data_IF_049399110674
#
_entry.id   IF_049399110674
#
_cell.length_a   1.000
_cell.length_b   1.000
_cell.length_c   1.000
_cell.angle_alpha   90.00
_cell.angle_beta   90.00
_cell.angle_gamma   90.00
#
_symmetry.space_group_name_H-M   'P 1'
#
loop_
_entity.id
_entity.type
_entity.pdbx_description
1 polymer ?
#
# COMPACT_ATOMS: atom_id res chain seq x y z
N UNK A 1 40.04 42.07 72.94
CA UNK A 1 41.44 42.05 73.12
C UNK A 1 41.95 41.49 71.52
N UNK A 2 41.73 42.53 71.41
CA UNK A 2 42.91 43.78 70.81
C UNK A 2 44.29 42.63 70.32
N UNK A 3 44.24 42.78 68.99
CA UNK A 3 45.57 43.78 68.03
C UNK A 3 46.77 43.25 68.29
N UNK A 4 47.42 43.44 66.64
CA UNK A 4 48.56 44.42 66.72
C UNK A 4 48.54 44.60 65.15
N UNK A 5 48.66 45.41 64.33
CA UNK A 5 49.13 47.14 63.80
C UNK A 5 48.79 47.29 62.84
N UNK A 6 48.17 48.05 62.40
CA UNK A 6 48.20 49.49 62.20
C UNK A 6 49.41 49.91 61.32
N UNK A 7 48.82 50.54 60.28
CA UNK A 7 49.04 51.85 59.66
C UNK A 7 48.55 51.74 58.07
N UNK A 8 47.50 52.83 57.73
CA UNK A 8 47.60 54.20 57.63
C UNK A 8 48.21 54.67 56.04
N UNK A 9 46.92 55.25 55.42
CA UNK A 9 46.77 56.45 54.88
C UNK A 9 46.80 56.58 52.69
N UNK A 10 45.28 56.76 52.82
CA UNK A 10 44.77 57.39 51.68
C UNK A 10 45.74 58.18 50.39
N UNK A 11 45.35 58.50 49.03
CA UNK A 11 45.08 58.89 48.22
C UNK A 11 44.80 58.74 46.64
N UNK A 12 43.71 58.70 46.27
CA UNK A 12 42.88 59.15 45.57
C UNK A 12 43.62 60.24 43.34
N UNK A 13 43.54 59.83 42.56
CA UNK A 13 42.85 60.53 41.34
C UNK A 13 44.06 59.59 40.43
N UNK A 14 43.20 59.10 38.76
CA UNK A 14 43.50 59.99 38.03
C UNK A 14 44.22 58.82 36.80
N UNK A 15 43.57 58.26 35.75
CA UNK A 15 44.93 58.18 34.83
C UNK A 15 44.43 57.21 33.62
N UNK A 16 44.06 57.88 32.53
CA UNK A 16 43.68 56.82 31.21
C UNK A 16 44.60 55.89 31.34
N UNK A 17 43.69 54.47 30.66
CA UNK A 17 44.77 53.46 30.18
C UNK A 17 44.05 53.24 29.09
N UNK A 18 44.63 53.02 27.79
CA UNK A 18 44.63 52.51 26.71
C UNK A 18 44.48 50.94 27.07
N UNK A 19 43.41 50.09 26.21
CA UNK A 19 43.60 48.84 26.65
C UNK A 19 43.56 48.41 24.87
N UNK A 20 44.45 47.66 24.70
CA UNK A 20 45.01 46.99 23.33
C UNK A 20 43.71 46.40 22.23
N UNK A 21 43.80 46.14 21.12
CA UNK A 21 43.33 45.50 19.80
C UNK A 21 43.15 43.97 19.96
N UNK A 22 42.05 43.41 19.78
CA UNK A 22 41.70 42.52 19.83
C UNK A 22 41.68 41.80 18.33
N UNK A 23 42.82 41.28 17.65
CA UNK A 23 42.36 40.83 16.35
C UNK A 23 41.11 39.47 16.33
N UNK A 24 40.16 40.06 15.51
CA UNK A 24 38.78 39.40 14.97
C UNK A 24 39.50 38.46 13.66
N UNK A 25 39.90 37.15 13.78
CA UNK A 25 40.52 36.07 12.74
C UNK A 25 38.72 35.93 12.37
N UNK A 26 38.42 36.22 10.97
CA UNK A 26 37.40 36.11 10.25
C UNK A 26 37.32 34.84 10.20
N UNK A 27 36.24 33.87 10.69
CA UNK A 27 36.14 32.96 9.72
C UNK A 27 35.29 32.82 8.92
N UNK A 28 35.54 32.48 7.44
CA UNK A 28 34.89 32.93 6.01
C UNK A 28 34.39 31.40 6.43
N UNK A 29 32.63 31.11 6.99
CA UNK A 29 31.83 30.12 6.45
C UNK A 29 31.32 30.57 4.93
N UNK A 30 30.93 29.81 4.32
CA UNK A 30 30.62 29.81 2.61
C UNK A 30 28.82 30.50 3.15
N UNK A 31 27.66 31.47 2.64
CA UNK A 31 27.07 31.83 2.63
C UNK A 31 26.28 30.58 1.42
N UNK A 32 25.58 29.86 2.62
CA UNK A 32 24.83 28.38 1.81
C UNK A 32 23.56 28.59 2.68
N UNK A 33 23.29 29.22 3.37
CA UNK A 33 21.68 28.88 3.50
C UNK A 33 21.11 30.34 3.87
N UNK A 34 20.67 31.38 2.87
CA UNK A 34 20.12 32.32 3.34
C UNK A 34 19.64 33.05 2.29
N UNK A 35 19.01 32.23 0.91
CA UNK A 35 18.07 32.62 0.01
C UNK A 35 17.42 31.93 -0.84
N UNK A 36 16.59 30.54 0.13
CA UNK A 36 15.87 29.23 -0.47
C UNK A 36 14.48 29.56 -0.29
N UNK A 37 14.37 30.32 0.87
CA UNK A 37 12.81 30.17 1.50
C UNK A 37 12.05 30.79 1.02
N UNK A 38 12.57 32.42 0.12
CA UNK A 38 11.42 33.23 -0.23
C UNK A 38 11.33 33.51 -1.75
N UNK A 39 11.51 32.54 -2.01
CA UNK A 39 11.14 32.23 -3.56
C UNK A 39 10.51 30.82 -4.17
N UNK A 40 9.91 30.00 -3.34
CA UNK A 40 9.21 29.02 -3.25
C UNK A 40 7.79 29.65 -2.47
N UNK A 41 7.53 30.11 -2.03
CA UNK A 41 6.38 30.48 -1.88
C UNK A 41 5.34 31.38 -2.52
N UNK A 42 5.51 31.86 -3.64
CA UNK A 42 5.07 32.97 -4.57
C UNK A 42 4.13 32.05 -5.52
N UNK A 43 4.60 30.45 -6.16
CA UNK A 43 3.64 29.87 -7.57
C UNK A 43 2.89 28.55 -6.91
N UNK A 44 2.88 28.23 -5.64
CA UNK A 44 1.97 27.24 -5.07
C UNK A 44 0.53 27.84 -4.81
N UNK A 45 -0.45 28.30 -5.84
CA UNK A 45 -1.90 27.77 -5.65
C UNK A 45 -2.11 27.32 -4.89
N UNK A 46 -2.33 27.02 -3.33
CA UNK A 46 -2.07 26.23 -2.69
C UNK A 46 -3.50 24.64 -2.55
N UNK A 47 -2.87 23.36 -3.44
CA UNK A 47 -3.86 22.46 -4.00
C UNK A 47 -4.69 22.17 -2.67
N UNK A 48 -6.01 22.19 -2.91
CA UNK A 48 -7.01 21.79 -2.21
C UNK A 48 -7.30 20.44 -1.56
N UNK A 49 -6.66 20.12 -0.27
CA UNK A 49 -6.43 18.57 0.28
C UNK A 49 -7.94 18.13 0.00
N UNK A 50 -8.59 17.15 -0.36
CA UNK A 50 -9.71 16.31 -0.75
C UNK A 50 -10.12 15.43 0.63
N UNK A 51 -10.88 15.40 1.00
CA UNK A 51 -11.88 14.93 2.10
C UNK A 51 -10.65 13.43 2.20
N UNK A 52 -10.97 13.04 1.43
CA UNK A 52 -10.06 11.41 1.38
C UNK A 52 -8.79 11.54 1.32
N UNK A 53 -7.59 12.71 1.05
CA UNK A 53 -6.31 12.62 1.36
C UNK A 53 -6.61 13.40 2.95
N UNK A 54 -7.37 14.21 3.17
CA UNK A 54 -6.96 14.39 4.85
C UNK A 54 -7.56 13.25 5.46
N UNK A 55 -8.21 12.22 5.47
CA UNK A 55 -8.31 11.22 6.26
C UNK A 55 -7.15 10.15 6.19
N UNK A 56 -6.32 10.02 4.74
CA UNK A 56 -5.69 9.34 4.86
C UNK A 56 -4.00 10.12 5.37
N UNK A 57 -4.11 11.36 5.77
CA UNK A 57 -3.06 12.11 5.98
C UNK A 57 -3.46 12.37 7.90
N UNK A 58 -4.90 12.17 8.45
CA UNK A 58 -4.79 11.81 9.81
C UNK A 58 -4.36 10.54 10.11
N UNK A 59 -4.28 9.91 9.41
CA UNK A 59 -3.90 8.25 9.93
C UNK A 59 -5.13 7.53 10.36
N UNK A 60 -4.25 6.17 10.61
CA UNK A 60 -5.77 5.39 11.06
C UNK A 60 -5.35 5.13 12.27
N UNK A 61 -6.32 4.32 13.09
CA UNK A 61 -6.05 3.86 14.51
C UNK A 61 -5.32 2.61 14.47
N UNK A 62 -4.60 2.43 15.78
CA UNK A 62 -3.85 1.37 16.14
C UNK A 62 -4.34 0.85 17.42
N UNK A 63 -5.11 -0.53 17.32
CA UNK A 63 -5.68 -0.97 18.54
C UNK A 63 -5.01 -2.40 18.86
N UNK A 64 -5.51 -1.96 20.43
CA UNK A 64 -4.95 -3.27 21.12
C UNK A 64 -6.11 -4.41 20.95
N UNK A 65 -6.34 -5.68 20.46
CA UNK A 65 -6.82 -6.72 20.38
C UNK A 65 -7.08 -7.60 21.87
N UNK A 66 -7.90 -6.97 22.72
CA UNK A 66 -7.91 -6.97 24.18
C UNK A 66 -7.87 -8.38 24.31
N UNK A 67 -8.89 -9.58 23.96
CA UNK A 67 -9.38 -10.53 24.08
C UNK A 67 -8.23 -11.81 23.57
N UNK A 68 -7.69 -11.01 22.64
CA UNK A 68 -6.33 -11.91 22.33
C UNK A 68 -5.42 -11.63 23.24
N UNK A 69 -4.84 -10.67 23.45
CA UNK A 69 -4.15 -10.16 24.43
C UNK A 69 -3.97 -10.87 25.55
N UNK A 70 -5.41 -10.80 26.43
CA UNK A 70 -5.58 -12.00 27.54
C UNK A 70 -5.81 -13.65 27.48
N UNK A 71 -5.56 -13.78 26.64
CA UNK A 71 -5.80 -14.86 26.13
C UNK A 71 -4.18 -15.57 26.21
N UNK A 72 -3.20 -14.82 25.66
CA UNK A 72 -1.83 -15.36 25.17
C UNK A 72 -1.23 -14.98 26.41
N UNK A 73 -1.49 -13.69 27.15
CA UNK A 73 -0.47 -12.87 27.97
C UNK A 73 0.88 -12.08 27.51
N UNK A 74 0.33 -11.52 25.88
CA UNK A 74 1.58 -10.79 25.17
C UNK A 74 0.51 -9.57 24.22
N UNK A 75 1.28 -8.51 24.21
CA UNK A 75 -0.23 -7.58 23.72
C UNK A 75 0.15 -7.46 22.11
N UNK A 76 -1.10 -7.36 21.34
CA UNK A 76 -0.89 -7.78 20.17
C UNK A 76 -2.03 -6.27 19.72
N UNK A 77 -1.32 -5.85 18.76
CA UNK A 77 -1.62 -4.60 17.86
C UNK A 77 -2.11 -4.86 16.70
N UNK A 78 -3.32 -4.18 16.16
CA UNK A 78 -4.04 -4.07 14.78
C UNK A 78 -3.76 -2.34 14.64
N UNK A 79 -2.93 -2.49 13.25
CA UNK A 79 -3.03 -1.29 12.99
C UNK A 79 -4.09 -1.29 11.62
N UNK A 80 -5.08 -0.15 11.77
CA UNK A 80 -6.60 -0.55 11.12
C UNK A 80 -6.79 0.05 9.35
N UNK A 81 -5.39 -0.45 8.61
CA UNK A 81 -5.49 0.10 7.40
C UNK A 81 -6.70 0.08 6.49
N UNK A 82 -7.91 -0.61 6.90
CA UNK A 82 -9.01 -1.32 6.39
C UNK A 82 -9.66 -0.19 6.65
N UNK A 83 -9.61 0.93 7.44
CA UNK A 83 -9.85 2.19 7.73
C UNK A 83 -9.56 3.15 7.41
N UNK A 84 -8.41 3.16 6.29
CA UNK A 84 -8.61 4.73 5.41
C UNK A 84 -10.18 4.89 4.44
N UNK A 85 -10.35 5.84 3.90
CA UNK A 85 -11.56 5.93 3.27
C UNK A 85 -11.42 5.33 1.67
N UNK A 86 -10.88 4.91 1.39
CA UNK A 86 -11.02 3.86 0.07
C UNK A 86 -11.13 1.97 0.92
N UNK A 87 -10.80 2.22 2.21
CA UNK A 87 -10.84 0.81 2.31
C UNK A 87 -9.86 -0.18 2.46
N UNK A 88 -8.38 0.40 2.33
CA UNK A 88 -7.63 -0.48 2.51
C UNK A 88 -6.18 0.36 2.81
N UNK A 89 -5.01 -0.56 2.97
CA UNK A 89 -3.82 0.18 2.88
C UNK A 89 -3.63 0.62 1.89
N UNK A 90 -3.57 0.43 0.76
CA UNK A 90 -3.20 0.63 -0.48
C UNK A 90 -3.57 2.44 -0.72
N UNK A 91 -4.36 2.86 -0.46
CA UNK A 91 -4.91 4.43 0.01
C UNK A 91 -3.22 5.45 0.19
N UNK A 92 -2.35 4.96 0.91
CA UNK A 92 -1.43 5.63 1.04
C UNK A 92 -0.14 5.52 0.06
N UNK A 93 0.03 4.68 -0.37
CA UNK A 93 1.05 4.27 -1.61
C UNK A 93 0.20 4.90 -3.29
N UNK A 94 -0.90 4.68 -3.64
CA UNK A 94 -1.86 5.26 -4.45
C UNK A 94 -1.65 6.69 -4.37
N UNK A 95 -1.74 7.97 -3.00
CA UNK A 95 -1.68 9.09 -3.16
C UNK A 95 -0.31 9.32 -3.10
N UNK A 96 0.38 8.74 -2.68
CA UNK A 96 2.06 8.92 -2.60
C UNK A 96 2.43 9.01 -4.34
N UNK A 97 2.00 7.63 -4.98
CA UNK A 97 2.81 7.61 -6.31
C UNK A 97 1.72 8.69 -7.37
N UNK A 98 0.70 9.27 -6.78
CA UNK A 98 0.11 10.10 -8.01
C UNK A 98 0.48 11.25 -7.71
N UNK A 99 0.80 11.79 -6.41
CA UNK A 99 1.48 13.08 -6.19
C UNK A 99 2.90 13.16 -6.24
N UNK A 100 3.61 12.38 -6.64
CA UNK A 100 5.15 12.12 -7.08
C UNK A 100 4.45 12.27 -9.14
N UNK A 101 4.04 11.69 -9.45
CA UNK A 101 3.80 11.15 -10.76
C UNK A 101 3.64 13.43 -11.14
N UNK A 102 2.68 13.94 -10.41
CA UNK A 102 2.17 14.87 -10.59
C UNK A 102 3.26 16.01 -10.32
N UNK A 103 3.99 15.82 -9.23
CA UNK A 103 4.80 16.44 -9.11
C UNK A 103 6.22 16.70 -10.19
N UNK A 104 6.25 15.49 -10.88
CA UNK A 104 7.31 15.27 -11.54
C UNK A 104 6.89 15.68 -13.30
N UNK A 105 6.00 16.35 -13.20
CA UNK A 105 5.22 16.79 -14.57
C UNK A 105 4.61 15.13 -15.37
N UNK A 106 4.56 14.38 -14.87
CA UNK A 106 4.29 13.09 -15.28
C UNK A 106 2.72 12.80 -16.09
N UNK A 107 2.07 13.70 -14.96
CA UNK A 107 0.70 13.99 -14.60
C UNK A 107 0.56 15.25 -14.99
N UNK A 108 -0.45 15.65 -14.89
CA UNK A 108 -0.77 17.28 -15.21
C UNK A 108 -1.44 17.52 -13.58
N UNK A 109 -1.26 18.57 -12.65
CA UNK A 109 -1.89 19.28 -11.55
C UNK A 109 -3.36 18.95 -11.17
N UNK A 110 -3.50 18.04 -10.08
CA UNK A 110 -4.89 17.78 -9.78
C UNK A 110 -6.19 19.43 -10.55
N UNK A 111 -7.20 18.64 -11.10
CA UNK A 111 -8.26 19.65 -11.06
C UNK A 111 -8.50 20.53 -9.70
N UNK A 112 -9.02 21.43 -10.12
CA UNK A 112 -9.48 22.66 -9.12
C UNK A 112 -10.48 22.44 -8.69
N UNK A 113 -11.86 23.05 -7.72
CA UNK A 113 -12.43 22.83 -7.39
C UNK A 113 -13.62 22.90 -8.74
N UNK A 114 -14.72 21.55 -8.41
CA UNK A 114 -15.64 21.20 -9.31
C UNK A 114 -17.03 22.58 -9.33
N UNK A 115 -16.45 23.73 -10.34
CA UNK A 115 -17.36 24.25 -10.72
C UNK A 115 -18.70 23.91 -11.36
N UNK A 116 -18.53 22.77 -12.43
CA UNK A 116 -19.80 22.71 -13.46
C UNK A 116 -19.46 20.67 -12.77
N UNK A 117 -20.58 20.68 -12.23
CA UNK A 117 -21.06 19.67 -12.43
C UNK A 117 -21.23 18.88 -13.99
N UNK A 118 -20.58 18.42 -14.72
CA UNK A 118 -21.36 17.91 -15.89
C UNK A 118 -22.13 16.47 -15.42
N UNK A 119 -23.48 16.53 -15.36
CA UNK A 119 -24.35 15.16 -14.55
C UNK A 119 -23.75 14.04 -15.54
N UNK A 120 -23.09 13.84 -16.77
CA UNK A 120 -22.64 12.89 -17.57
C UNK A 120 -21.66 12.42 -16.68
N UNK A 121 -20.70 12.83 -16.04
CA UNK A 121 -19.84 12.00 -15.37
C UNK A 121 -19.43 11.62 -14.14
N UNK A 122 -20.98 11.83 -13.51
CA UNK A 122 -21.22 10.54 -11.99
C UNK A 122 -22.26 9.87 -11.75
N UNK A 123 -22.54 8.84 -11.66
CA UNK A 123 -23.60 7.99 -11.45
C UNK A 123 -24.65 7.78 -13.36
N UNK A 124 -23.59 7.01 -14.06
CA UNK A 124 -25.04 6.44 -15.20
C UNK A 124 -26.36 5.99 -14.35
N UNK A 125 -27.20 6.50 -14.01
CA UNK A 125 -28.98 6.23 -13.82
C UNK A 125 -28.66 5.00 -14.20
N UNK A 126 -28.43 4.43 -15.22
CA UNK A 126 -28.43 3.15 -15.82
C UNK A 126 -27.38 2.02 -15.86
N UNK A 127 -26.76 2.04 -14.10
CA UNK A 127 -26.21 0.76 -14.21
C UNK A 127 -27.33 -0.35 -14.11
N UNK A 128 -27.46 -1.17 -14.89
CA UNK A 128 -28.42 -2.00 -15.09
C UNK A 128 -28.45 -3.25 -13.95
N UNK A 129 -29.54 -3.18 -13.00
CA UNK A 129 -30.24 -3.80 -12.26
C UNK A 129 -30.32 -5.45 -13.36
N UNK A 130 -28.90 -6.48 -13.63
CA UNK A 130 -29.31 -7.55 -14.26
C UNK A 130 -29.73 -8.47 -13.50
N UNK A 131 -30.23 -8.91 -14.28
CA UNK A 131 -31.24 -10.82 -13.87
C UNK A 131 -30.25 -11.59 -13.37
N UNK A 132 -29.62 -12.18 -13.27
CA UNK A 132 -29.58 -13.61 -13.15
C UNK A 132 -29.66 -14.59 -14.69
N UNK A 133 -29.09 -14.39 -15.39
CA UNK A 133 -29.53 -15.22 -16.60
C UNK A 133 -28.38 -15.94 -16.63
N UNK A 134 -29.15 -17.28 -17.09
CA UNK A 134 -28.17 -18.53 -17.25
C UNK A 134 -28.42 -18.21 -18.56
N UNK A 135 -27.52 -18.88 -19.37
CA UNK A 135 -27.19 -19.34 -20.77
C UNK A 135 -28.37 -19.19 -21.85
N UNK A 136 -28.27 -18.67 -22.89
CA UNK A 136 -28.86 -19.24 -24.32
C UNK A 136 -28.22 -18.68 -25.53
N UNK A 137 -27.79 -19.30 -26.12
CA UNK A 137 -27.42 -19.37 -27.72
C UNK A 137 -28.46 -19.05 -28.99
N UNK A 138 -28.08 -17.59 -29.54
CA UNK A 138 -28.34 -18.05 -30.91
C UNK A 138 -27.91 -16.47 -31.57
N UNK A 139 -27.44 -16.53 -33.07
CA UNK A 139 -26.93 -15.94 -34.33
C UNK A 139 -28.14 -15.48 -34.69
N UNK A 140 -28.01 -14.27 -35.56
CA UNK A 140 -27.75 -13.78 -36.97
C UNK A 140 -26.76 -13.23 -37.61
N UNK A 141 -26.59 -12.92 -38.92
CA UNK A 141 -25.75 -12.19 -39.34
C UNK A 141 -26.54 -11.03 -40.00
N UNK A 142 -25.84 -9.59 -40.41
CA UNK A 142 -26.17 -8.94 -41.39
C UNK A 142 -24.75 -7.86 -42.09
N UNK A 143 -25.08 -7.14 -43.31
CA UNK A 143 -24.35 -6.92 -44.38
C UNK A 143 -23.42 -6.15 -43.58
N UNK A 144 -21.72 -5.44 -44.33
CA UNK A 144 -21.10 -4.28 -44.43
C UNK A 144 -21.53 -3.43 -45.85
N UNK A 145 -21.19 -2.11 -45.96
CA UNK A 145 -21.21 -1.20 -47.26
C UNK A 145 -19.95 -0.72 -46.78
N UNK A 146 -18.89 -0.27 -47.75
CA UNK A 146 -17.56 -0.10 -48.14
C UNK A 146 -17.55 1.64 -48.58
N UNK A 147 -16.88 2.64 -48.07
CA UNK A 147 -16.18 3.54 -48.76
C UNK A 147 -15.22 3.94 -48.33
N UNK A 148 -14.09 3.66 -49.31
CA UNK A 148 -12.81 4.67 -49.25
C UNK A 148 -11.42 4.37 -48.34
N UNK A 149 -10.66 4.30 -48.23
CA UNK A 149 -9.26 4.02 -48.23
C UNK A 149 -8.00 5.21 -48.14
N UNK A 150 -7.67 5.53 -46.54
CA UNK A 150 -6.52 6.41 -46.91
C UNK A 150 -5.77 5.17 -46.46
N UNK A 151 -4.70 4.87 -46.24
CA UNK A 151 -4.02 4.07 -46.23
C UNK A 151 -3.65 4.14 -44.55
N UNK A 152 -3.96 3.24 -43.95
CA UNK A 152 -3.72 3.21 -42.39
C UNK A 152 -2.86 1.98 -42.16
N UNK A 153 -1.52 1.69 -42.20
CA UNK A 153 -1.36 0.35 -41.49
C UNK A 153 -2.49 -0.68 -40.83
N UNK A 154 -2.95 -1.51 -41.39
CA UNK A 154 -3.63 -2.32 -40.44
C UNK A 154 -4.00 -2.87 -39.17
N UNK A 155 -3.71 -1.56 -38.37
CA UNK A 155 -3.96 -2.37 -36.90
C UNK A 155 -4.84 -3.84 -36.53
N UNK A 156 -4.21 -4.45 -35.62
CA UNK A 156 -4.64 -5.86 -35.69
C UNK A 156 -6.24 -5.60 -34.65
N UNK A 157 -7.04 -6.30 -34.82
CA UNK A 157 -8.54 -6.53 -33.88
C UNK A 157 -8.42 -6.17 -32.12
N UNK A 158 -7.35 -6.58 -31.61
CA UNK A 158 -6.48 -6.37 -30.57
C UNK A 158 -6.25 -5.18 -30.53
N UNK A 159 -5.27 -4.76 -31.21
CA UNK A 159 -4.59 -3.08 -31.20
C UNK A 159 -5.86 -2.36 -30.61
N UNK A 160 -7.28 -2.24 -31.80
CA UNK A 160 -8.09 -1.70 -31.55
C UNK A 160 -8.54 -1.75 -30.11
N UNK A 161 -8.98 -2.61 -29.99
CA UNK A 161 -9.40 -2.62 -28.67
C UNK A 161 -8.85 -2.13 -27.71
N UNK A 162 -7.37 -2.42 -27.54
CA UNK A 162 -6.28 -1.30 -26.62
C UNK A 162 -6.51 0.11 -26.73
N UNK A 163 -6.72 0.44 -27.37
CA UNK A 163 -6.72 2.01 -28.30
C UNK A 163 -8.20 2.48 -27.68
N UNK A 164 -9.36 1.63 -28.16
CA UNK A 164 -10.58 2.10 -27.64
C UNK A 164 -10.67 2.03 -25.75
N UNK A 165 -9.94 0.98 -24.92
CA UNK A 165 -9.98 1.27 -23.60
C UNK A 165 -9.45 2.67 -23.19
N UNK A 166 -8.32 3.45 -23.90
CA UNK A 166 -7.32 4.69 -23.90
C UNK A 166 -8.68 5.69 -24.37
N UNK A 167 -8.90 5.89 -25.05
CA UNK A 167 -10.11 7.04 -25.26
C UNK A 167 -11.19 7.05 -24.41
N UNK A 168 -11.83 5.71 -23.77
CA UNK A 168 -12.96 5.54 -23.22
C UNK A 168 -12.02 5.72 -21.72
N UNK A 169 -11.24 5.56 -21.03
CA UNK A 169 -10.44 6.38 -20.38
C UNK A 169 -10.41 7.55 -19.93
N UNK A 170 -9.81 8.45 -21.14
CA UNK A 170 -9.70 9.42 -21.74
C UNK A 170 -11.15 10.59 -21.56
N UNK A 171 -11.86 9.92 -21.82
CA UNK A 171 -13.28 10.97 -21.85
C UNK A 171 -13.74 11.31 -20.38
N UNK A 172 -12.94 10.46 -19.48
CA UNK A 172 -13.49 10.54 -17.88
C UNK A 172 -12.45 11.87 -17.45
N UNK A 173 -11.66 12.17 -17.94
CA UNK A 173 -10.45 13.01 -16.97
C UNK A 173 -10.86 14.42 -17.39
N UNK A 174 -11.13 15.23 -16.48
CA UNK A 174 -10.89 16.42 -15.81
C UNK A 174 -9.99 17.22 -16.62
N UNK A 175 -8.27 16.63 -16.22
CA UNK A 175 -7.07 16.85 -16.27
C UNK A 175 -6.45 17.43 -17.54
N UNK A 176 -6.82 15.90 -18.23
CA UNK A 176 -6.25 15.14 -19.39
C UNK A 176 -5.50 14.73 -19.10
N UNK A 177 -5.28 13.78 -17.76
CA UNK A 177 -4.00 12.98 -17.13
C UNK A 177 -5.01 11.82 -17.35
N UNK A 178 -4.17 10.77 -17.41
CA UNK A 178 -4.55 9.39 -17.73
C UNK A 178 -3.57 8.23 -16.26
N UNK A 179 -4.36 7.57 -15.25
CA UNK A 179 -3.55 6.70 -14.44
C UNK A 179 -3.96 5.52 -15.21
N UNK A 180 -2.82 4.55 -15.35
CA UNK A 180 -2.91 3.34 -15.11
C UNK A 180 -2.29 2.46 -14.65
N UNK A 181 -3.14 1.08 -14.07
CA UNK A 181 -2.47 0.31 -13.29
C UNK A 181 -2.84 -1.19 -13.45
N UNK A 182 -1.74 -1.78 -13.33
CA UNK A 182 -1.98 -3.33 -13.26
C UNK A 182 -2.15 -4.52 -12.00
N UNK A 183 -2.92 -4.74 -11.47
CA UNK A 183 -3.48 -4.84 -9.69
C UNK A 183 -4.29 -6.07 -9.67
N UNK A 184 -4.35 -6.62 -8.51
CA UNK A 184 -5.16 -7.57 -8.17
C UNK A 184 -6.33 -6.90 -7.25
N UNK A 185 -6.41 -5.83 -7.47
CA UNK A 185 -8.19 -4.65 -7.13
C UNK A 185 -7.24 -3.95 -6.07
N UNK A 186 -7.10 -3.78 -4.78
CA UNK A 186 -7.13 -3.17 -4.40
C UNK A 186 -6.03 -1.64 -4.39
N UNK A 187 -5.19 -1.96 -5.24
CA UNK A 187 -4.53 -1.15 -5.91
C UNK A 187 -4.99 0.39 -6.40
N UNK A 188 -5.82 -0.78 -7.41
CA UNK A 188 -6.82 0.20 -8.41
C UNK A 188 -8.37 0.69 -7.63
N UNK A 189 -8.60 0.11 -7.21
CA UNK A 189 -9.77 1.39 -6.04
C UNK A 189 -9.29 2.17 -5.52
N UNK A 190 -7.53 2.08 -4.82
CA UNK A 190 -7.52 2.97 -3.86
C UNK A 190 -7.15 4.61 -5.07
N UNK A 191 -6.51 3.71 -6.37
CA UNK A 191 -6.10 4.89 -7.82
C UNK A 191 -7.57 5.53 -8.06
N UNK A 192 -8.73 4.34 -8.47
CA UNK A 192 -9.97 5.27 -9.17
C UNK A 192 -10.52 6.02 -8.21
N UNK A 193 -10.60 5.89 -7.04
CA UNK A 193 -11.18 6.87 -5.93
C UNK A 193 -10.36 8.26 -5.72
N UNK A 194 -8.86 7.73 -5.68
CA UNK A 194 -8.31 9.43 -5.53
C UNK A 194 -7.96 9.82 -7.35
N UNK A 195 -8.33 9.50 -8.31
CA UNK A 195 -8.52 9.75 -10.04
C UNK A 195 -9.95 10.48 -10.05
N UNK A 196 -10.68 10.04 -9.28
CA UNK A 196 -11.68 10.54 -9.24
C UNK A 196 -12.24 11.96 -8.74
N UNK A 197 -11.54 11.91 -7.20
CA UNK A 197 -10.88 13.15 -6.64
C UNK A 197 -10.20 14.25 -7.46
N UNK A 198 -9.09 13.85 -7.68
CA UNK A 198 -8.32 14.73 -8.76
C UNK A 198 -8.55 15.30 -9.65
N UNK A 199 -9.54 14.60 -10.49
CA UNK A 199 -9.81 14.36 -11.75
C UNK A 199 -9.01 13.77 -12.83
N UNK A 200 -8.18 12.91 -12.82
CA UNK A 200 -7.90 12.04 -13.62
C UNK A 200 -8.35 11.01 -13.91
N UNK A 201 -8.45 10.68 -15.38
CA UNK A 201 -8.95 9.12 -15.58
C UNK A 201 -8.18 8.12 -15.13
N UNK A 202 -8.94 6.82 -15.07
CA UNK A 202 -8.53 5.84 -14.06
C UNK A 202 -8.35 4.58 -15.02
N UNK A 203 -7.59 3.87 -15.39
CA UNK A 203 -7.65 2.46 -16.50
C UNK A 203 -6.70 1.28 -15.17
N UNK A 204 -7.50 0.24 -15.77
CA UNK A 204 -6.95 -0.96 -14.13
C UNK A 204 -7.15 -2.48 -15.36
N UNK A 205 -5.76 -2.65 -15.05
CA UNK A 205 -5.55 -4.23 -15.78
C UNK A 205 -5.70 -5.01 -14.70
N UNK A 206 -7.06 -5.70 -14.39
CA UNK A 206 -7.30 -6.94 -13.92
C UNK A 206 -7.15 -8.11 -14.14
N UNK A 207 -6.47 -9.42 -13.01
CA UNK A 207 -6.91 -10.65 -13.87
C UNK A 207 -8.22 -10.92 -13.65
N UNK A 208 -8.79 -12.03 -14.26
CA UNK A 208 -10.66 -12.54 -13.76
C UNK A 208 -10.25 -13.45 -13.22
N UNK A 209 -9.66 -13.64 -12.07
CA UNK A 209 -9.48 -14.75 -11.29
C UNK A 209 -9.73 -13.54 -9.97
N UNK A 210 -9.88 -12.48 -10.09
CA UNK A 210 -10.09 -12.33 -8.84
C UNK A 210 -11.35 -11.50 -8.17
N UNK A 211 -11.80 -11.41 -6.88
CA UNK A 211 -13.27 -11.19 -6.25
C UNK A 211 -14.16 -10.31 -7.02
N UNK A 212 -15.43 -10.82 -8.01
CA UNK A 212 -16.04 -9.97 -8.34
C UNK A 212 -16.43 -8.72 -7.75
N UNK A 213 -16.64 -8.00 -6.36
CA UNK A 213 -16.36 -7.32 -5.81
C UNK A 213 -15.71 -6.30 -6.03
N UNK A 214 -14.60 -6.48 -6.52
CA UNK A 214 -13.73 -5.32 -6.73
C UNK A 214 -14.12 -4.65 -7.59
N UNK A 215 -14.15 -5.37 -9.29
CA UNK A 215 -14.33 -5.12 -10.59
C UNK A 215 -15.59 -4.16 -10.57
N UNK A 216 -17.11 -4.79 -9.80
CA UNK A 216 -17.60 -3.97 -9.51
C UNK A 216 -17.68 -2.31 -8.82
N UNK A 217 -16.65 -2.32 -7.68
CA UNK A 217 -16.04 -0.90 -6.99
C UNK A 217 -15.67 -0.43 -8.01
N UNK A 218 -14.71 -1.18 -8.97
CA UNK A 218 -13.71 -0.27 -9.80
C UNK A 218 -15.01 0.90 -10.87
N UNK A 219 -15.52 0.20 -11.41
CA UNK A 219 -16.63 0.78 -12.43
C UNK A 219 -17.44 1.59 -11.27
N UNK A 220 -17.73 1.51 -10.57
CA UNK A 220 -18.53 2.18 -10.01
C UNK A 220 -18.24 3.63 -9.52
N UNK A 221 -16.91 3.58 -9.11
CA UNK A 221 -15.42 4.43 -8.88
C UNK A 221 -15.55 5.37 -10.39
N UNK A 222 -15.88 5.08 -11.46
CA UNK A 222 -15.95 5.48 -12.21
C UNK A 222 -14.15 5.14 -13.36
N UNK A 223 -13.37 4.24 -13.10
CA UNK A 223 -12.56 3.14 -13.60
C UNK A 223 -13.13 2.90 -14.73
N UNK A 224 -11.95 2.91 -15.92
CA UNK A 224 -11.93 1.59 -17.15
C UNK A 224 -11.36 0.52 -16.55
N UNK A 225 -12.25 -0.80 -16.72
CA UNK A 225 -11.51 -1.96 -16.47
C UNK A 225 -11.74 -2.88 -17.36
N UNK A 226 -10.16 -3.08 -17.45
CA UNK A 226 -9.77 -4.29 -18.25
C UNK A 226 -9.24 -5.53 -17.86
N UNK A 227 -10.40 -6.48 -18.19
CA UNK A 227 -10.14 -7.84 -17.19
C UNK A 227 -9.30 -8.88 -18.37
N UNK A 228 -8.14 -9.94 -18.30
CA UNK A 228 -7.27 -10.54 -19.03
C UNK A 228 -6.76 -12.01 -17.76
N UNK A 229 -7.41 -13.11 -18.63
CA UNK A 229 -6.72 -14.15 -18.10
C UNK A 229 -5.52 -13.77 -17.27
N UNK A 230 -5.36 -14.79 -16.36
CA UNK A 230 -4.12 -14.87 -15.26
C UNK A 230 -2.62 -15.46 -16.30
N UNK A 231 -1.67 -14.96 -16.19
CA UNK A 231 -0.92 -15.54 -16.84
C UNK A 231 0.55 -15.20 -15.89
N UNK A 232 1.45 -15.70 -16.10
CA UNK A 232 2.69 -15.45 -15.96
C UNK A 232 3.69 -14.19 -15.88
N UNK A 233 4.57 -13.68 -15.33
CA UNK A 233 5.12 -11.91 -15.46
C UNK A 233 5.73 -12.04 -16.76
N UNK A 234 6.08 -13.21 -16.75
CA UNK A 234 6.95 -13.18 -18.47
C UNK A 234 6.35 -13.54 -19.85
N UNK A 235 4.74 -13.40 -19.24
CA UNK A 235 4.21 -13.34 -20.45
C UNK A 235 3.60 -11.79 -20.82
N UNK A 236 4.21 -11.68 -22.17
CA UNK A 236 3.43 -10.18 -22.44
C UNK A 236 1.74 -9.67 -22.13
N UNK A 237 0.96 -10.63 -22.05
CA UNK A 237 -0.44 -10.63 -21.50
C UNK A 237 -0.80 -10.51 -20.08
N UNK A 238 0.44 -10.18 -19.46
CA UNK A 238 0.17 -10.73 -18.01
C UNK A 238 0.00 -8.65 -17.89
N UNK A 239 -1.09 -8.71 -16.71
CA UNK A 239 -1.58 -7.83 -16.40
C UNK A 239 -1.07 -6.22 -16.26
N UNK A 240 0.50 -6.58 -15.37
CA UNK A 240 1.18 -5.48 -15.17
C UNK A 240 1.59 -5.07 -16.89
N UNK A 241 2.23 -5.96 -17.37
CA UNK A 241 3.31 -5.67 -18.87
C UNK A 241 1.70 -5.11 -19.62
N UNK A 242 0.70 -5.20 -19.71
CA UNK A 242 -0.38 -4.62 -20.08
C UNK A 242 -0.89 -3.09 -20.21
N UNK A 243 -1.17 -3.35 -18.71
CA UNK A 243 -0.98 -1.98 -17.87
C UNK A 243 0.02 -0.38 -18.29
N UNK A 244 1.13 -1.42 -18.22
CA UNK A 244 2.97 -0.76 -18.52
C UNK A 244 2.50 -0.02 -20.56
N UNK A 245 1.64 -1.37 -21.28
CA UNK A 245 1.61 -0.73 -22.27
C UNK A 245 0.44 -0.17 -22.85
N UNK A 246 -0.68 -0.32 -22.40
CA UNK A 246 -1.79 1.24 -22.16
C UNK A 246 -1.11 2.52 -21.93
N UNK A 247 -0.27 2.43 -20.87
CA UNK A 247 0.78 3.90 -20.66
C UNK A 247 1.07 4.48 -21.65
N UNK A 248 1.83 3.41 -22.21
CA UNK A 248 2.70 3.78 -23.20
C UNK A 248 2.09 4.12 -24.52
N UNK A 249 1.31 3.56 -24.51
CA UNK A 249 0.15 3.95 -26.20
C UNK A 249 -0.56 4.92 -26.26
N UNK A 250 -1.29 4.88 -25.00
CA UNK A 250 -1.53 6.78 -24.04
C UNK A 250 -0.83 7.87 -25.01
N UNK A 251 0.78 7.84 -24.20
CA UNK A 251 1.26 8.99 -24.70
C UNK A 251 2.18 8.73 -26.28
N UNK A 252 2.19 7.79 -26.68
CA UNK A 252 2.95 7.82 -27.96
C UNK A 252 2.01 7.59 -28.86
N UNK A 253 0.90 7.21 -29.25
CA UNK A 253 -0.46 7.72 -29.78
C UNK A 253 -1.45 8.76 -29.38
N UNK A 254 -1.62 9.12 -28.64
CA UNK A 254 -2.84 9.72 -28.12
C UNK A 254 -1.95 11.37 -27.76
N UNK A 255 -0.87 11.36 -27.46
CA UNK A 255 0.15 12.48 -27.20
C UNK A 255 -0.61 13.03 -25.64
N UNK A 256 -0.95 12.57 -24.63
CA UNK A 256 -1.47 12.49 -23.40
C UNK A 256 -0.83 12.57 -22.29
N UNK A 257 -0.60 12.83 -21.06
CA UNK A 257 0.08 12.84 -20.02
C UNK A 257 -0.61 11.51 -19.24
N UNK A 258 -0.12 10.68 -19.61
CA UNK A 258 -0.55 9.08 -18.88
C UNK A 258 0.99 7.97 -18.23
N UNK A 259 0.41 8.29 -17.02
CA UNK A 259 1.45 6.87 -16.14
C UNK A 259 1.13 5.59 -15.72
N UNK A 260 2.09 4.72 -16.01
CA UNK A 260 2.09 3.77 -15.25
C UNK A 260 2.40 3.80 -13.87
N UNK A 261 1.68 3.68 -13.15
CA UNK A 261 1.86 3.71 -11.83
C UNK A 261 3.00 2.98 -10.97
N UNK A 262 3.11 1.48 -11.89
CA UNK A 262 3.65 0.58 -11.62
C UNK A 262 4.27 0.12 -9.84
N UNK A 263 3.03 0.12 -9.14
CA UNK A 263 3.19 -0.15 -7.51
C UNK A 263 4.05 -1.08 -7.28
N UNK A 264 4.72 -2.04 -7.95
CA UNK A 264 5.89 -2.98 -7.49
C UNK A 264 7.00 -2.27 -7.83
N UNK A 265 7.24 -1.35 -8.25
CA UNK A 265 8.90 -0.93 -8.85
C UNK A 265 8.70 0.95 -8.34
N UNK A 266 7.64 1.19 -8.17
CA UNK A 266 8.00 2.88 -7.82
C UNK A 266 8.02 2.50 -6.49
N UNK A 267 9.07 3.34 -5.83
CA UNK A 267 9.63 3.72 -4.43
C UNK A 267 9.01 4.72 -3.86
N UNK A 268 8.05 5.61 -4.83
CA UNK A 268 6.81 5.85 -3.77
C UNK A 268 5.97 5.33 -2.83
N UNK A 269 5.85 3.88 -3.27
CA UNK A 269 5.03 2.41 -2.27
C UNK A 269 5.81 2.82 -0.68
N UNK A 270 7.13 2.57 -1.13
CA UNK A 270 8.03 2.35 0.06
C UNK A 270 8.41 3.38 0.90
N UNK A 271 8.20 3.94 0.31
CA UNK A 271 8.78 6.16 1.15
C UNK A 271 7.55 6.62 1.66
N UNK A 272 6.28 6.30 1.36
CA UNK A 272 5.03 6.75 1.90
C UNK A 272 5.36 6.07 3.33
N UNK A 273 5.31 4.24 3.65
CA UNK A 273 5.38 3.76 4.23
C UNK A 273 6.48 4.17 5.66
N UNK A 274 7.79 4.42 5.19
CA UNK A 274 8.70 5.10 6.04
C UNK A 274 8.31 6.19 6.52
N UNK A 275 8.16 7.14 5.54
CA UNK A 275 7.84 8.74 6.34
C UNK A 275 6.98 8.61 6.99
N UNK A 276 5.58 7.83 6.83
CA UNK A 276 4.42 8.42 7.39
C UNK A 276 3.79 6.64 8.81
N UNK A 277 3.73 5.76 7.97
CA UNK A 277 2.87 4.66 8.21
C UNK A 277 4.28 3.80 9.79
N UNK A 278 5.49 3.76 9.39
CA UNK A 278 6.40 3.41 10.35
C UNK A 278 6.26 4.45 11.63
N UNK A 279 6.69 5.54 11.47
CA UNK A 279 6.18 6.59 12.78
C UNK A 279 5.26 6.58 13.15
N UNK A 280 4.03 6.70 12.77
CA UNK A 280 2.47 6.81 13.35
C UNK A 280 2.53 5.82 13.75
N UNK A 281 2.69 4.09 13.57
CA UNK A 281 2.52 3.28 14.54
C UNK A 281 3.16 3.14 16.00
N UNK A 282 4.74 3.92 15.66
CA UNK A 282 5.19 3.65 16.97
C UNK A 282 4.92 5.13 17.81
N UNK A 283 4.28 6.10 17.45
CA UNK A 283 4.13 6.94 18.11
C UNK A 283 2.68 6.88 18.77
N UNK A 284 1.72 5.81 18.09
CA UNK A 284 0.42 5.47 18.39
C UNK A 284 0.58 4.26 19.87
N UNK A 285 1.37 3.60 19.65
CA UNK A 285 2.00 2.25 20.16
C UNK A 285 2.70 3.05 21.80
N UNK A 286 3.48 4.13 21.21
CA UNK A 286 3.91 5.12 23.05
C UNK A 286 2.84 5.69 23.39
N UNK A 287 2.24 6.36 23.07
CA UNK A 287 0.78 7.21 23.38
C UNK A 287 -0.32 5.95 24.34
N UNK A 288 -0.11 4.63 24.17
CA UNK A 288 -0.58 3.56 25.09
C UNK A 288 0.00 3.25 26.19
N UNK A 289 1.10 3.71 25.95
CA UNK A 289 1.96 3.15 27.39
C UNK A 289 2.77 1.97 26.77
N UNK A 290 3.13 1.37 25.66
CA UNK A 290 3.83 0.17 25.53
C UNK A 290 5.45 0.76 24.32
N UNK A 291 6.20 -0.31 24.13
CA UNK A 291 7.04 -0.39 23.58
C UNK A 291 7.14 -1.62 22.33
N UNK A 292 7.69 -1.42 21.23
CA UNK A 292 7.23 -2.12 20.57
C UNK A 292 8.45 -3.58 20.58
N UNK A 293 8.09 -4.64 20.35
CA UNK A 293 8.97 -6.36 20.58
C UNK A 293 9.00 -6.36 19.04
N UNK A 294 8.08 -6.56 18.04
CA UNK A 294 8.09 -7.07 17.20
C UNK A 294 6.87 -6.03 16.32
N UNK A 295 7.21 -6.28 14.94
CA UNK A 295 6.71 -5.68 13.41
C UNK A 295 5.93 -7.08 12.77
N UNK A 296 5.00 -7.63 12.17
CA UNK A 296 5.07 -8.62 11.73
C UNK A 296 4.03 -8.32 10.91
N UNK A 297 3.76 -8.76 9.46
CA UNK A 297 3.06 -8.50 8.41
C UNK A 297 3.74 -9.06 6.94
N UNK A 298 2.43 -9.55 6.35
CA UNK A 298 2.70 -10.23 4.89
C UNK A 298 2.74 -9.19 4.00
N UNK A 299 3.95 -9.65 2.53
CA UNK A 299 4.31 -8.90 1.85
C UNK A 299 3.80 -9.57 -0.04
N UNK A 300 2.58 -8.01 -0.34
CA UNK A 300 2.51 -8.13 -1.61
C UNK A 300 3.84 -7.38 -2.42
N UNK A 301 3.15 -5.84 -2.91
CA UNK A 301 4.59 -5.26 -3.51
C UNK A 301 6.11 -4.85 -2.63
N UNK A 302 5.55 -5.05 -1.23
CA UNK A 302 6.87 -5.02 -0.58
C UNK A 302 6.76 -3.73 0.04
N UNK A 303 6.33 -2.83 -0.35
CA UNK A 303 6.67 -1.50 0.45
C UNK A 303 5.67 -0.93 2.02
N UNK A 304 5.13 -1.37 2.09
CA UNK A 304 4.78 -1.48 3.50
C UNK A 304 5.60 -2.07 4.71
N UNK A 305 5.98 -3.87 4.52
CA UNK A 305 6.93 -3.87 5.32
C UNK A 305 8.17 -3.60 5.13
N UNK A 306 8.81 -3.34 3.81
CA UNK A 306 9.97 -2.75 3.85
C UNK A 306 10.29 -1.11 4.25
N UNK A 307 9.21 -0.18 3.91
CA UNK A 307 9.34 1.08 4.40
C UNK A 307 9.07 1.21 6.15
N UNK A 308 8.22 0.15 6.59
CA UNK A 308 8.12 0.30 8.16
C UNK A 308 9.30 -0.19 8.78
N UNK A 309 9.82 -1.59 8.35
CA UNK A 309 11.23 -1.94 9.12
C UNK A 309 12.41 -1.15 8.40
N UNK A 310 12.45 -0.48 7.49
CA UNK A 310 13.60 0.63 7.27
C UNK A 310 13.52 1.73 8.09
N UNK A 311 12.68 2.01 8.22
CA UNK A 311 12.08 3.53 9.62
C UNK A 311 12.69 2.60 10.75
N UNK A 312 12.36 1.37 11.48
CA UNK A 312 11.90 0.95 12.86
C UNK A 312 13.55 0.93 13.16
N UNK A 313 14.21 0.00 12.31
CA UNK A 313 15.91 0.10 12.84
C UNK A 313 16.79 0.95 12.45
N UNK A 314 16.59 1.76 11.73
CA UNK A 314 17.19 3.06 11.60
C UNK A 314 16.62 3.84 12.57
N UNK A 315 15.78 4.08 13.32
CA UNK A 315 15.65 4.59 14.53
C UNK A 315 16.63 4.10 15.87
N UNK A 316 17.00 2.78 15.57
CA UNK A 316 17.29 2.07 16.72
C UNK A 316 16.31 1.34 17.60
N UNK A 317 14.92 1.25 17.17
CA UNK A 317 14.03 1.06 18.37
C UNK A 317 14.44 -0.08 18.93
N UNK A 318 14.63 -0.05 20.35
CA UNK A 318 14.82 -1.24 21.15
C UNK A 318 13.53 -2.17 21.97
N UNK A 319 13.31 -2.96 22.30
CA UNK A 319 12.54 -3.38 22.99
C UNK A 319 12.77 -3.62 24.53
N UNK A 320 12.12 -3.89 25.51
CA UNK A 320 12.30 -3.79 27.20
C UNK A 320 13.28 -4.83 27.36
N UNK A 321 13.61 -5.34 26.60
CA UNK A 321 14.93 -6.19 26.89
C UNK A 321 16.33 -5.83 26.35
N UNK A 322 16.04 -4.29 25.61
CA UNK A 322 17.14 -3.65 25.00
C UNK A 322 17.78 -4.60 23.34
N UNK A 323 16.96 -5.33 23.20
CA UNK A 323 17.20 -5.68 22.14
C UNK A 323 16.57 -5.07 20.96
N UNK A 324 17.06 -5.46 19.03
CA UNK A 324 16.17 -4.49 18.45
C UNK A 324 15.16 -5.15 18.38
N UNK A 325 14.15 -4.69 17.80
CA UNK A 325 12.98 -4.70 17.28
C UNK A 325 12.45 -5.90 15.95
N UNK A 326 12.44 -6.79 16.57
CA UNK A 326 11.93 -7.95 15.59
C UNK A 326 10.89 -7.84 14.33
N UNK A 327 11.37 -7.84 12.61
CA UNK A 327 10.32 -7.70 11.44
C UNK A 327 10.41 -8.73 10.83
N UNK A 328 9.18 -9.93 11.29
CA UNK A 328 8.51 -10.49 10.72
C UNK A 328 8.06 -11.05 9.57
N UNK A 329 8.36 -11.48 8.17
CA UNK A 329 7.53 -11.55 7.33
C UNK A 329 6.51 -12.61 7.46
N UNK A 330 5.04 -12.22 7.31
CA UNK A 330 4.15 -13.48 6.82
C UNK A 330 4.02 -13.94 5.42
N UNK A 331 4.50 -15.36 4.70
CA UNK A 331 4.25 -15.74 3.95
C UNK A 331 3.43 -16.87 3.87
N UNK A 332 2.33 -16.28 2.43
CA UNK A 332 1.70 -17.60 2.20
C UNK A 332 2.33 -18.38 1.50
N UNK A 333 1.51 -19.47 1.33
CA UNK A 333 1.64 -20.86 0.43
C UNK A 333 1.82 -20.21 -0.93
N UNK A 334 3.00 -21.28 -1.65
CA UNK A 334 3.19 -20.80 -2.98
C UNK A 334 4.11 -19.55 -3.50
N UNK A 335 4.64 -18.60 -2.51
CA UNK A 335 5.58 -17.46 -2.36
C UNK A 335 6.96 -17.80 -1.97
N UNK A 336 7.81 -16.83 -2.55
CA UNK A 336 8.98 -17.28 -2.73
C UNK A 336 9.56 -16.55 -2.03
N UNK A 337 8.48 -15.35 -0.95
CA UNK A 337 9.54 -14.78 -0.16
C UNK A 337 9.81 -14.91 1.14
N UNK A 338 9.36 -16.09 1.81
CA UNK A 338 9.63 -17.04 2.86
C UNK A 338 11.13 -17.52 2.67
N UNK A 339 10.98 -18.20 1.63
CA UNK A 339 12.98 -18.71 1.28
C UNK A 339 13.87 -17.51 1.10
N UNK A 340 13.15 -16.37 0.32
CA UNK A 340 14.22 -15.52 0.10
C UNK A 340 15.27 -14.26 1.53
N UNK A 341 13.88 -14.71 2.82
CA UNK A 341 14.25 -14.48 4.04
C UNK A 341 15.56 -15.15 4.66
N UNK A 342 14.23 -16.17 4.90
CA UNK A 342 15.03 -17.26 5.26
C UNK A 342 16.59 -17.93 5.01
N UNK A 343 16.95 -17.66 3.62
CA UNK A 343 18.21 -18.94 3.26
C UNK A 343 17.87 -17.78 1.58
N UNK A 344 18.18 -16.93 1.49
CA UNK A 344 19.03 -15.68 0.37
C UNK A 344 18.02 -16.11 -0.88
N UNK A 345 17.61 -17.24 -0.89
CA UNK A 345 16.78 -17.94 -2.34
C UNK A 345 16.07 -17.68 -2.72
N UNK A 346 15.34 -16.88 -3.72
CA UNK A 346 14.05 -16.80 -4.36
C UNK A 346 13.30 -18.06 -4.45
N UNK A 347 12.62 -18.81 -3.98
CA UNK A 347 12.03 -20.29 -4.50
C UNK A 347 10.86 -20.77 -3.39
N UNK A 348 10.22 -21.08 -3.96
CA UNK A 348 8.89 -21.85 -3.08
C UNK A 348 8.62 -23.77 -3.50
N UNK A 349 8.54 -24.34 -2.51
CA UNK A 349 8.52 -25.91 -2.98
C UNK A 349 7.13 -26.59 -3.69
N UNK A 350 6.37 -25.46 -3.61
CA UNK A 350 5.13 -25.49 -4.90
C UNK A 350 5.49 -25.42 -6.71
N UNK A 351 6.60 -24.77 -6.30
CA UNK A 351 7.58 -24.59 -8.00
C UNK A 351 8.41 -26.33 -8.40
N UNK A 352 8.60 -26.83 -7.56
CA UNK A 352 9.40 -28.01 -7.65
C UNK A 352 8.71 -28.78 -9.01
N UNK A 353 9.13 -29.04 -9.85
CA UNK A 353 8.60 -30.13 -11.41
C UNK A 353 8.56 -31.65 -10.68
N UNK A 354 7.17 -31.47 -10.84
CA UNK A 354 6.66 -32.71 -10.89
C UNK A 354 5.19 -33.08 -11.40
N UNK A 355 4.39 -31.61 -10.74
CA UNK A 355 2.71 -31.98 -11.32
C UNK A 355 2.79 -30.56 -11.78
N UNK A 356 2.55 -29.54 -12.75
CA UNK A 356 1.88 -28.19 -13.15
C UNK A 356 0.68 -28.29 -12.69
N UNK A 357 0.23 -27.39 -11.76
CA UNK A 357 -0.97 -27.20 -11.33
C UNK A 357 -1.38 -26.04 -12.46
N UNK A 358 -2.71 -26.02 -12.77
CA UNK A 358 -2.91 -25.08 -13.84
C UNK A 358 -2.73 -23.25 -13.30
N UNK A 359 -2.72 -23.33 -12.13
CA UNK A 359 -2.77 -22.12 -11.32
C UNK A 359 -1.29 -22.20 -10.38
N UNK A 360 -0.07 -21.88 -10.45
CA UNK A 360 0.97 -22.09 -10.12
C UNK A 360 1.09 -21.15 -8.44
N UNK A 361 0.00 -21.01 -7.81
CA UNK A 361 0.63 -20.34 -6.79
C UNK A 361 -1.32 -20.33 -6.03
N UNK A 362 -1.59 -21.61 -5.24
CA UNK A 362 -2.63 -22.21 -4.78
C UNK A 362 -2.71 -21.66 -3.40
N UNK A 363 -3.10 -20.15 -3.17
CA UNK A 363 -2.94 -19.16 -1.91
C UNK A 363 -4.73 -18.28 -2.39
N UNK A 364 -4.86 -19.33 -1.02
CA UNK A 364 -6.46 -18.62 -0.94
C UNK A 364 -6.72 -16.74 -0.80
N UNK A 365 -5.27 -16.46 -0.39
CA UNK A 365 -5.04 -15.05 0.04
C UNK A 365 -4.81 -13.73 -0.97
N UNK A 366 -5.47 -12.88 -0.50
CA UNK A 366 -5.23 -11.86 -2.11
C UNK A 366 -4.49 -10.79 -1.84
N UNK A 367 -3.63 -10.44 -2.50
CA UNK A 367 -2.87 -9.10 -2.46
C UNK A 367 -1.77 -9.17 -1.70
N UNK A 368 -1.04 -10.48 -1.32
CA UNK A 368 0.15 -10.88 -1.03
C UNK A 368 0.83 -12.69 -1.84
N UNK A 369 2.04 -12.19 -1.02
CA UNK A 369 2.64 -13.72 -2.16
C UNK A 369 3.28 -13.05 -3.28
N UNK A 370 4.24 -13.24 -3.78
CA UNK A 370 4.87 -13.30 -4.82
C UNK A 370 6.17 -14.53 -5.42
N UNK A 371 6.45 -14.39 -6.42
CA UNK A 371 7.56 -15.20 -6.91
C UNK A 371 8.65 -14.57 -7.08
N UNK A 372 8.59 -13.06 -6.95
CA UNK A 372 9.67 -12.17 -7.53
C UNK A 372 10.09 -11.30 -6.69
N UNK A 373 11.66 -10.76 -6.43
CA UNK A 373 11.79 -9.56 -5.85
C UNK A 373 11.74 -8.43 -5.97
N UNK A 374 10.60 -7.38 -5.86
CA UNK A 374 10.58 -6.14 -6.22
C UNK A 374 10.65 -4.82 -5.90
N UNK A 375 11.57 -4.03 -6.49
CA UNK A 375 12.16 -2.82 -5.83
C UNK A 375 11.99 -2.13 -4.72
N UNK A 376 10.41 -2.18 -4.30
CA UNK A 376 10.17 -1.81 -3.00
C UNK A 376 10.46 -2.99 -2.00
N UNK A 377 10.42 -4.11 -2.02
CA UNK A 377 10.28 -5.05 -1.11
C UNK A 377 12.09 -5.40 -1.06
N UNK A 378 13.32 -5.06 -1.81
CA UNK A 378 14.52 -5.13 -1.67
C UNK A 378 15.01 -3.97 -0.98
N UNK A 379 14.55 -2.67 -1.22
CA UNK A 379 14.67 -1.90 -0.42
C UNK A 379 14.86 -1.35 1.47
N UNK A 380 13.98 -2.49 2.20
CA UNK A 380 13.89 -3.14 3.03
C UNK A 380 14.19 -4.47 3.56
N UNK A 381 14.74 -5.46 2.47
CA UNK A 381 14.95 -6.88 2.86
C UNK A 381 16.31 -6.95 4.14
N UNK A 382 16.79 -6.05 4.17
CA UNK A 382 18.03 -6.24 4.87
C UNK A 382 17.70 -6.29 6.66
N UNK A 383 16.33 -5.88 6.33
CA UNK A 383 16.12 -5.58 7.67
C UNK A 383 15.01 -6.20 8.38
N UNK A 384 14.63 -7.33 7.32
CA UNK A 384 13.56 -8.17 7.42
C UNK A 384 14.45 -9.38 8.52
N UNK A 385 14.10 -9.36 9.87
CA UNK A 385 14.77 -10.54 10.52
C UNK A 385 14.78 -12.30 10.10
N UNK A 386 13.48 -12.69 9.86
CA UNK A 386 13.22 -13.77 9.91
C UNK A 386 11.44 -13.84 8.95
N UNK A 387 11.13 -15.16 8.50
CA UNK A 387 9.91 -14.60 7.90
C UNK A 387 8.82 -16.40 8.63
N UNK A 388 7.75 -16.43 8.42
CA UNK A 388 6.36 -17.46 8.75
C UNK A 388 5.75 -17.56 7.82
N UNK A 389 5.54 -18.89 7.70
CA UNK A 389 4.34 -19.36 6.77
C UNK A 389 3.01 -19.88 7.72
N UNK A 390 2.06 -19.13 6.89
CA UNK A 390 0.52 -19.27 7.45
C UNK A 390 -0.15 -19.60 6.21
N UNK A 391 -0.89 -20.99 6.81
CA UNK A 391 -1.74 -21.86 5.52
C UNK A 391 -3.06 -21.44 5.00
N UNK A 392 -3.67 -21.14 4.22
CA UNK A 392 -5.02 -21.08 4.44
C UNK A 392 -5.79 -21.48 4.81
N UNK A 393 -5.94 -22.91 5.64
CA UNK A 393 -6.77 -22.59 6.45
C UNK A 393 -6.54 -22.33 7.97
N UNK A 394 -5.12 -21.76 8.14
CA UNK A 394 -5.14 -20.98 9.39
C UNK A 394 -5.50 -19.27 9.17
N UNK A 395 -5.09 -18.89 8.13
CA UNK A 395 -6.04 -17.73 7.97
C UNK A 395 -7.35 -17.55 7.91
N UNK A 396 -8.31 -18.89 7.40
CA UNK A 396 -10.00 -19.15 7.40
C UNK A 396 -10.27 -19.25 8.96
N UNK A 397 -9.66 -20.12 9.49
CA UNK A 397 -10.35 -20.32 10.94
C UNK A 397 -9.73 -18.84 12.18
N UNK A 398 -8.72 -18.21 11.75
CA UNK A 398 -8.42 -16.95 12.29
C UNK A 398 -9.43 -15.75 12.10
N UNK A 399 -10.01 -15.47 10.56
CA UNK A 399 -10.70 -14.77 10.11
C UNK A 399 -11.68 -14.64 10.92
N UNK A 400 -12.59 -16.00 11.04
CA UNK A 400 -13.90 -16.17 11.86
C UNK A 400 -13.69 -16.46 13.41
N UNK A 401 -12.20 -16.97 13.98
CA UNK A 401 -12.13 -16.70 15.26
C UNK A 401 -12.55 -15.57 15.37
N UNK A 402 -11.51 -14.35 14.76
CA UNK A 402 -11.71 -13.04 15.17
C UNK A 402 -12.48 -12.03 14.84
N UNK A 403 -13.31 -12.34 14.09
CA UNK A 403 -15.13 -12.06 13.67
C UNK A 403 -15.96 -12.38 15.51
N UNK A 404 -15.83 -13.11 15.43
CA UNK A 404 -16.33 -14.05 16.64
C UNK A 404 -15.92 -13.20 18.18
N UNK A 405 -14.31 -13.09 18.17
CA UNK A 405 -14.01 -12.76 19.62
C UNK A 405 -13.69 -11.18 19.75
N UNK A 406 -13.25 -10.44 18.63
CA UNK A 406 -12.75 -9.06 18.17
C UNK A 406 -13.84 -8.18 17.90
N UNK A 407 -15.36 -8.70 16.75
CA UNK A 407 -15.81 -8.30 16.11
C UNK A 407 -15.57 -7.73 14.77
N UNK A 408 -14.16 -8.07 14.33
CA UNK A 408 -13.40 -7.70 13.25
C UNK A 408 -13.93 -8.41 12.02
N UNK A 409 -14.54 -7.92 11.24
CA UNK A 409 -14.66 -8.62 9.43
C UNK A 409 -13.61 -8.01 9.26
N UNK A 410 -12.44 -8.93 8.55
CA UNK A 410 -11.55 -8.70 8.08
C UNK A 410 -11.39 -9.34 6.52
N UNK A 411 -10.37 -9.05 5.82
CA UNK A 411 -9.77 -10.03 4.77
C UNK A 411 -8.93 -10.59 4.60
N UNK A 412 -8.53 -11.66 4.07
CA UNK A 412 -7.25 -12.71 4.17
C UNK A 412 -5.95 -12.58 4.15
N UNK A 413 -5.43 -11.52 4.12
CA UNK A 413 -3.95 -11.39 3.96
C UNK A 413 -3.69 -10.45 5.94
N UNK A 414 -5.06 -9.76 6.07
CA UNK A 414 -4.84 -9.44 7.89
C UNK A 414 -5.50 -10.56 8.53
N UNK A 415 -6.07 -11.57 8.25
CA UNK A 415 -6.35 -12.93 8.85
C UNK A 415 -5.00 -13.71 8.56
N UNK A 416 -4.47 -13.62 7.99
CA UNK A 416 -2.61 -14.43 7.56
C UNK A 416 -1.67 -13.61 9.11
N UNK A 417 -1.95 -12.27 8.60
CA UNK A 417 -0.88 -11.04 9.37
C UNK A 417 -1.55 -11.63 11.49
N UNK A 418 -2.48 -11.89 11.58
CA UNK A 418 -2.92 -12.40 12.91
C UNK A 418 -2.54 -13.39 13.28
N UNK A 419 -2.33 -14.39 12.12
CA UNK A 419 -1.95 -15.69 12.64
C UNK A 419 -0.61 -15.50 13.11
N UNK A 420 0.35 -14.66 11.87
CA UNK A 420 1.58 -14.60 12.52
C UNK A 420 2.36 -13.69 13.34
N UNK A 421 1.31 -12.55 13.87
CA UNK A 421 1.12 -12.01 14.53
C UNK A 421 1.81 -12.95 16.00
N UNK A 422 0.36 -13.63 16.27
CA UNK A 422 0.16 -14.44 17.18
C UNK A 422 1.41 -15.25 17.28
N UNK A 423 1.70 -16.04 16.48
CA UNK A 423 3.21 -17.25 16.51
C UNK A 423 4.50 -16.41 16.98
N UNK A 424 4.38 -14.98 16.75
CA UNK A 424 5.66 -14.29 16.77
C UNK A 424 5.25 -14.06 18.12
N UNK A 425 4.01 -13.57 18.74
CA UNK A 425 4.00 -12.86 20.22
C UNK A 425 3.83 -14.33 21.03
N UNK A 426 3.35 -15.46 21.16
CA UNK A 426 4.09 -16.26 21.78
C UNK A 426 5.55 -17.10 21.74
N UNK A 427 6.04 -16.88 20.81
CA UNK A 427 7.75 -16.82 20.71
C UNK A 427 9.03 -16.06 21.53
N UNK A 428 7.79 -14.91 22.17
CA UNK A 428 8.60 -13.42 23.01
C UNK A 428 8.00 -13.70 24.11
N UNK A 429 8.85 -13.10 25.05
CA UNK A 429 9.22 -13.10 26.34
C UNK A 429 6.73 -12.86 26.64
N UNK A 430 7.02 -13.16 28.31
CA UNK A 430 5.53 -12.38 28.43
C UNK A 430 5.76 -11.35 28.94
N UNK A 431 4.29 -10.41 28.90
CA UNK A 431 4.35 -8.72 28.26
C UNK A 431 4.92 -8.51 27.34
N UNK A 432 5.36 -9.01 26.14
CA UNK A 432 6.05 -8.36 25.20
C UNK A 432 4.59 -7.80 24.25
N UNK A 433 5.17 -6.76 23.14
CA UNK A 433 3.94 -6.20 22.19
C UNK A 433 4.34 -6.22 21.01
N UNK A 434 3.18 -7.31 20.58
CA UNK A 434 3.48 -7.36 18.45
C UNK A 434 2.41 -6.43 18.16
N UNK A 435 2.98 -5.35 17.01
CA UNK A 435 2.20 -5.07 16.65
C UNK A 435 2.18 -5.71 14.84
N UNK A 436 0.63 -5.92 13.91
CA UNK A 436 0.45 -5.94 12.70
C UNK A 436 -0.35 -4.91 12.25
N UNK A 437 -0.32 -5.55 11.02
CA UNK A 437 -1.68 -4.62 10.26
C UNK A 437 -3.17 -5.62 9.76
N UNK A 438 -3.97 -4.83 9.55
CA UNK A 438 -5.61 -5.26 9.01
C UNK A 438 -5.56 -4.38 7.71
N UNK A 439 -5.17 -4.96 7.05
CA UNK A 439 -4.91 -4.29 5.26
C UNK A 439 -6.43 -3.55 4.89
N UNK A 440 -6.99 -4.60 4.70
CA UNK A 440 -8.83 -4.28 4.38
C UNK A 440 -9.71 -5.31 5.09
N UNK A 441 -11.23 -5.38 4.56
CA UNK A 441 -12.29 -5.56 5.30
C UNK A 441 -12.86 -6.71 4.25
N UNK A 442 -13.02 -7.31 5.51
CA UNK A 442 -13.80 -9.01 4.50
C UNK A 442 -15.26 -8.87 3.69
N UNK A 443 -15.50 -7.76 3.22
CA UNK A 443 -16.78 -7.15 2.15
C UNK A 443 -15.92 -7.27 1.07
N UNK A 444 -14.65 -7.22 0.92
CA UNK A 444 -14.27 -7.05 -0.37
C UNK A 444 -13.57 -8.54 -1.02
N UNK A 445 -14.17 -9.70 0.08
CA UNK A 445 -13.74 -10.94 -0.28
C UNK A 445 -15.13 -12.25 -0.10
N UNK A 446 -16.36 -11.77 -0.12
CA UNK A 446 -17.36 -12.10 -0.10
C UNK A 446 -18.10 -13.18 -0.43
N UNK A 447 -17.62 -13.36 -2.16
CA UNK A 447 -17.60 -14.25 -2.78
C UNK A 447 -16.76 -15.63 -2.78
N UNK A 448 -15.93 -15.23 -2.18
CA UNK A 448 -14.58 -15.61 -2.30
C UNK A 448 -13.79 -16.60 -0.99
N UNK A 449 -13.25 -15.72 0.23
CA UNK A 449 -12.28 -15.68 1.18
C UNK A 449 -13.62 -16.21 2.39
N UNK A 450 -14.76 -15.68 1.77
CA UNK A 450 -15.90 -15.48 3.24
C UNK A 450 -17.29 -16.54 2.70
N UNK A 451 -16.88 -17.47 1.45
CA UNK A 451 -18.21 -17.84 1.09
C UNK A 451 -17.35 -19.62 1.33
N UNK A 452 -18.60 -19.94 1.93
CA UNK A 452 -18.28 -21.59 2.69
C UNK A 452 -18.35 -22.54 0.96
N UNK A 453 -18.84 -22.50 -0.08
CA UNK A 453 -18.76 -23.27 -1.10
C UNK A 453 -17.36 -22.86 -1.49
N UNK A 454 -16.97 -21.52 -1.72
CA UNK A 454 -15.43 -21.42 -2.73
C UNK A 454 -14.38 -22.30 -1.85
N UNK A 455 -14.51 -21.68 -0.14
CA UNK A 455 -13.82 -22.32 0.49
C UNK A 455 -13.67 -24.15 0.84
N UNK A 456 -14.88 -24.87 0.19
CA UNK A 456 -14.92 -26.38 -0.07
C UNK A 456 -14.34 -26.85 -1.32
N UNK A 457 -14.55 -26.16 -2.25
CA UNK A 457 -14.03 -26.44 -3.89
C UNK A 457 -12.37 -26.04 -3.74
N UNK A 458 -11.73 -25.82 -2.62
CA UNK A 458 -10.47 -25.06 -2.20
C UNK A 458 -10.13 -26.47 -1.48
N UNK A 459 -10.88 -27.26 -0.97
CA UNK A 459 -10.23 -28.18 -0.08
C UNK A 459 -9.98 -28.12 0.90
N UNK A 460 -10.30 -26.51 1.39
CA UNK A 460 -10.22 -26.16 2.92
C UNK A 460 -11.72 -26.40 3.83
N UNK A 461 -11.69 -26.53 5.07
CA UNK A 461 -12.62 -26.40 6.15
C UNK A 461 -12.75 -24.84 6.37
N UNK A 462 -14.95 -24.91 6.36
CA UNK A 462 -15.33 -23.93 7.29
C UNK A 462 -15.36 -24.18 8.33
N UNK A 463 -15.15 -23.10 8.97
CA UNK A 463 -14.85 -22.92 10.59
C UNK A 463 -15.95 -23.65 11.11
N UNK A 464 -15.89 -24.48 12.22
CA UNK A 464 -17.61 -24.56 12.86
C UNK A 464 -17.64 -23.15 14.09
N UNK A 465 -18.59 -23.04 14.68
CA UNK A 465 -18.61 -22.07 15.92
C UNK A 465 -17.49 -22.06 16.83
N UNK A 466 -17.06 -23.39 17.75
CA UNK A 466 -16.31 -24.04 18.19
C UNK A 466 -14.98 -23.71 17.92
N UNK A 467 -14.60 -23.63 16.87
CA UNK A 467 -13.17 -23.32 15.97
C UNK A 467 -12.12 -22.73 16.71
N UNK A 468 -11.09 -22.67 17.41
CA UNK A 468 -10.35 -22.05 17.83
C UNK A 468 -8.67 -22.25 17.09
N UNK A 469 -8.42 -20.99 16.57
CA UNK A 469 -7.41 -21.48 15.55
C UNK A 469 -6.00 -22.20 16.09
N UNK A 470 -5.38 -23.17 15.23
CA UNK A 470 -4.20 -23.85 15.87
C UNK A 470 -3.08 -23.22 16.45
N UNK A 471 -2.84 -21.87 16.13
CA UNK A 471 -1.68 -21.62 16.49
C UNK A 471 -2.53 -20.84 18.44
N UNK A 472 -3.54 -21.11 18.61
CA UNK A 472 -4.40 -20.54 19.55
C UNK A 472 -4.69 -21.84 20.79
N UNK A 473 -4.84 -23.30 20.19
CA UNK A 473 -4.50 -24.44 21.06
C UNK A 473 -3.26 -24.59 22.02
N UNK A 474 -3.83 -24.72 22.78
CA UNK A 474 -2.68 -25.51 23.83
C UNK A 474 -2.38 -26.39 24.33
#
# INVERSE_FOLDING_TARGET
MASVSQRRNNLVLGGIGLVAASVATVWIFPKWHRSRRDKNEESNASILLTAHEQLIERGTPLIELKRVTKLIGRSVFAKMESMNPGGTGKDRAALNMIRMAEKEGKLPPPADVVTHCDDSLFLNPSLPVFPYSTHDSDGTNTKMQHTHEIAVVPTTSAEKELENMVLQALEKSRTGGLVVEGTSGSTGIALATLCAARGHACLVVLPDDQAVEKQRILRSLGAVVYEVPTAAISNPKHYVNLGRKLAMLARDKFGVSAVFVDQFENLSNFDIHYRQTGPELLRQLKQQGRSLDAFVMSSGTGGTIAGIATYLKEQHITNNNNNDVQIVLVDPPGSALYHKVEHGVAFAAEQRERYLRKHRYDTLAEGIGLDRITRNFSSGLSFIDRSIRVTDQEAVDMAHWILRTEGLWIGSSSAMNLVGAIKTALALPEGSSVVTMVCDGGQRHATRFWNPKFIGEWGLQWPSADCIPDCLEK
#
